data_IF_217648539626
#
_entry.id   IF_217648539626
#
_cell.length_a   1.000
_cell.length_b   1.000
_cell.length_c   1.000
_cell.angle_alpha   90.00
_cell.angle_beta   90.00
_cell.angle_gamma   90.00
#
_symmetry.space_group_name_H-M   'P 1'
#
loop_
_entity.id
_entity.type
_entity.pdbx_description
1 polymer ?
#
# COMPACT_ATOMS: atom_id res chain seq x y z
N UNK A 1 19.54 32.57 -10.70
CA UNK A 1 18.40 31.86 -10.95
C UNK A 1 18.00 31.18 -10.04
N UNK A 2 17.63 31.18 -8.62
CA UNK A 2 16.64 31.56 -7.97
C UNK A 2 15.34 31.08 -8.94
N UNK A 3 14.72 30.31 -7.47
CA UNK A 3 13.66 29.17 -7.76
C UNK A 3 13.32 29.45 -6.76
N UNK A 4 13.32 30.39 -5.89
CA UNK A 4 12.12 30.50 -4.45
C UNK A 4 11.17 31.69 -5.27
N UNK A 5 9.87 30.83 -4.14
CA UNK A 5 8.17 30.98 -4.89
C UNK A 5 7.65 30.39 -5.90
N UNK A 6 6.95 29.07 -4.97
CA UNK A 6 5.34 28.36 -5.52
C UNK A 6 5.20 27.90 -4.13
N UNK A 7 5.13 28.66 -2.51
CA UNK A 7 4.45 28.61 -1.80
C UNK A 7 2.64 29.19 -1.94
N UNK A 8 2.07 29.15 -2.83
CA UNK A 8 0.45 29.34 -2.66
C UNK A 8 0.02 28.87 -1.63
N UNK A 9 -0.02 29.46 -0.46
CA UNK A 9 -0.50 28.49 0.53
C UNK A 9 -1.82 28.06 0.44
N UNK A 10 -2.29 26.94 0.02
CA UNK A 10 -3.61 26.37 -0.12
C UNK A 10 -4.32 26.04 1.10
N UNK A 11 -5.55 26.63 1.16
CA UNK A 11 -6.28 26.53 2.92
C UNK A 11 -6.19 25.35 3.06
N UNK A 12 -5.87 25.04 4.64
CA UNK A 12 -6.35 23.90 5.02
C UNK A 12 -7.21 23.26 5.05
N UNK A 13 -7.69 21.63 4.73
CA UNK A 13 -9.09 21.39 4.19
C UNK A 13 -10.02 21.31 5.40
N UNK A 14 -10.84 22.14 4.46
CA UNK A 14 -12.23 22.54 5.58
C UNK A 14 -12.65 21.71 6.23
N UNK A 15 -13.14 22.04 7.59
CA UNK A 15 -13.82 21.47 8.59
C UNK A 15 -14.57 20.42 7.83
N UNK A 16 -14.88 19.17 8.19
CA UNK A 16 -15.99 18.56 7.09
C UNK A 16 -15.36 17.74 5.94
N UNK A 17 -14.01 17.80 5.35
CA UNK A 17 -13.32 17.22 4.89
C UNK A 17 -13.18 16.15 5.16
N UNK A 18 -13.62 14.58 4.30
CA UNK A 18 -13.55 12.98 5.03
C UNK A 18 -11.72 12.75 4.84
N UNK A 19 -11.19 12.12 5.77
CA UNK A 19 -10.12 11.57 6.18
C UNK A 19 -9.52 10.35 6.26
N UNK A 20 -9.02 9.62 5.53
CA UNK A 20 -8.82 7.72 5.41
C UNK A 20 -7.53 7.50 5.37
N UNK A 21 -7.03 6.85 6.20
CA UNK A 21 -5.86 6.25 6.86
C UNK A 21 -6.00 4.76 6.21
N UNK A 22 -4.86 4.55 4.81
CA UNK A 22 -4.56 3.04 4.54
C UNK A 22 -3.58 2.52 5.96
N UNK A 23 -3.48 1.68 6.04
CA UNK A 23 -2.36 1.20 7.40
C UNK A 23 -2.16 -0.17 6.21
N UNK A 24 -1.56 -0.57 5.85
CA UNK A 24 -0.85 -1.73 5.60
C UNK A 24 1.04 -2.30 6.18
N UNK A 25 1.06 -3.67 6.41
CA UNK A 25 2.16 -3.86 7.22
C UNK A 25 3.13 -4.45 6.38
N UNK A 26 4.34 -4.27 6.68
CA UNK A 26 5.21 -3.98 5.54
C UNK A 26 6.36 -5.24 5.69
N UNK A 27 5.70 -5.99 4.39
CA UNK A 27 6.29 -7.12 4.10
C UNK A 27 5.77 -8.58 5.02
N UNK A 28 4.71 -8.43 5.16
CA UNK A 28 3.84 -8.75 6.58
C UNK A 28 4.37 -9.95 7.09
N UNK A 29 4.20 -11.09 6.43
CA UNK A 29 5.08 -12.48 6.66
C UNK A 29 6.08 -12.57 6.27
N UNK A 30 7.00 -12.02 6.02
CA UNK A 30 7.81 -12.12 6.68
C UNK A 30 8.93 -11.38 6.97
N UNK A 31 8.23 -10.05 7.73
CA UNK A 31 8.51 -9.41 9.31
C UNK A 31 8.36 -10.56 10.04
N UNK A 32 7.10 -10.66 10.41
CA UNK A 32 7.11 -11.83 11.24
C UNK A 32 7.61 -12.57 11.48
N UNK A 33 8.33 -13.49 10.53
CA UNK A 33 9.44 -14.34 10.53
C UNK A 33 10.61 -13.83 11.06
N UNK A 34 11.04 -12.81 10.48
CA UNK A 34 12.13 -11.83 11.20
C UNK A 34 12.32 -11.63 12.58
N UNK A 35 10.93 -11.47 13.19
CA UNK A 35 10.68 -11.45 14.51
C UNK A 35 10.83 -12.67 15.34
N UNK A 36 10.47 -13.30 14.70
CA UNK A 36 10.62 -14.85 15.34
C UNK A 36 12.06 -15.36 15.47
N UNK A 37 12.74 -14.67 14.50
CA UNK A 37 14.52 -15.01 14.16
C UNK A 37 15.11 -13.97 14.06
N UNK A 38 15.11 -12.98 15.11
CA UNK A 38 16.29 -12.01 15.32
C UNK A 38 17.53 -12.28 14.58
N UNK A 39 17.80 -13.38 14.47
CA UNK A 39 19.26 -13.97 13.28
C UNK A 39 19.55 -13.77 11.97
N UNK A 40 17.97 -13.38 11.08
CA UNK A 40 17.31 -12.99 10.11
C UNK A 40 17.59 -11.33 9.54
N UNK A 41 17.69 -10.81 10.47
CA UNK A 41 17.29 -9.51 10.85
C UNK A 41 17.80 -8.96 9.41
N UNK A 42 17.30 -8.29 8.79
CA UNK A 42 18.24 -7.40 7.65
C UNK A 42 18.48 -8.44 6.37
N UNK A 43 18.32 -9.58 6.31
CA UNK A 43 18.85 -10.58 5.04
C UNK A 43 17.32 -10.76 4.43
N UNK A 44 17.35 -11.49 3.15
CA UNK A 44 16.77 -12.10 2.27
C UNK A 44 15.92 -12.86 2.54
N UNK A 45 14.93 -12.76 2.72
CA UNK A 45 14.00 -13.49 3.82
C UNK A 45 12.58 -13.97 2.37
N UNK A 46 12.05 -15.19 2.30
CA UNK A 46 11.05 -15.38 1.10
C UNK A 46 10.47 -16.39 1.95
N UNK A 47 8.80 -16.21 2.12
CA UNK A 47 8.14 -16.77 2.36
C UNK A 47 6.88 -17.35 1.34
N UNK A 48 6.72 -18.42 1.46
CA UNK A 48 5.77 -19.54 0.90
C UNK A 48 5.94 -20.72 0.22
N UNK A 49 5.37 -21.22 -0.87
CA UNK A 49 5.26 -22.79 -0.97
C UNK A 49 6.46 -23.31 -1.31
N UNK A 50 6.67 -24.48 -1.55
CA UNK A 50 7.91 -25.34 -1.59
C UNK A 50 8.49 -25.30 -3.19
N UNK A 51 9.40 -24.69 -3.69
CA UNK A 51 10.14 -24.60 -4.77
C UNK A 51 9.72 -25.98 -6.25
N UNK A 52 9.86 -27.35 -5.03
CA UNK A 52 9.31 -28.61 -5.69
C UNK A 52 7.84 -28.75 -6.05
N UNK A 53 7.30 -27.44 -5.55
CA UNK A 53 5.61 -28.24 -5.54
C UNK A 53 5.08 -27.05 -6.18
N UNK A 54 5.51 -26.57 -7.35
CA UNK A 54 4.48 -25.12 -7.92
C UNK A 54 4.88 -24.18 -6.81
N UNK A 55 5.15 -24.20 -6.17
CA UNK A 55 5.23 -23.17 -4.58
C UNK A 55 5.38 -21.82 -5.42
N UNK A 56 4.39 -21.06 -4.37
CA UNK A 56 4.88 -19.84 -5.00
C UNK A 56 5.24 -18.65 -3.70
N UNK A 57 5.94 -17.23 -3.66
CA UNK A 57 5.96 -16.33 -2.71
C UNK A 57 5.18 -15.51 -2.18
N UNK A 58 4.87 -16.11 -1.12
CA UNK A 58 4.08 -15.34 -0.14
C UNK A 58 4.18 -13.45 -0.15
N UNK A 59 5.18 -13.86 0.75
CA UNK A 59 5.67 -12.98 0.89
C UNK A 59 7.41 -12.35 0.87
N UNK A 60 7.98 -11.26 0.80
CA UNK A 60 9.54 -11.75 0.73
C UNK A 60 9.95 -10.17 1.34
N UNK A 61 10.86 -10.10 2.01
CA UNK A 61 11.58 -8.79 2.67
C UNK A 61 12.26 -7.90 1.63
N UNK A 62 12.25 -6.76 2.06
CA UNK A 62 12.72 -5.93 0.86
C UNK A 62 14.23 -5.66 0.56
N UNK A 63 14.68 -6.75 1.29
CA UNK A 63 16.24 -7.11 1.19
C UNK A 63 16.20 -7.77 0.09
N UNK A 64 15.23 -8.99 0.16
CA UNK A 64 14.89 -9.84 -0.96
C UNK A 64 14.72 -9.37 -2.44
N UNK A 65 13.71 -8.14 -2.54
CA UNK A 65 13.20 -7.70 -3.30
C UNK A 65 14.26 -6.21 -4.09
N UNK A 66 15.04 -6.32 -3.40
CA UNK A 66 16.43 -6.07 -4.06
C UNK A 66 16.92 -6.95 -5.61
N UNK A 67 16.97 -7.93 -4.88
CA UNK A 67 17.43 -9.17 -6.04
C UNK A 67 16.20 -9.54 -7.34
N UNK A 68 15.16 -8.67 -6.89
CA UNK A 68 14.28 -8.76 -7.90
C UNK A 68 12.90 -9.90 -7.70
N UNK A 69 13.21 -10.27 -6.60
CA UNK A 69 12.06 -11.17 -6.06
C UNK A 69 10.76 -10.42 -5.50
N UNK A 70 9.75 -10.96 -5.82
CA UNK A 70 8.08 -10.53 -5.80
C UNK A 70 7.33 -11.20 -5.10
N UNK A 71 6.30 -10.80 -4.46
CA UNK A 71 5.18 -11.79 -4.52
C UNK A 71 4.66 -12.66 -5.36
N UNK A 72 3.79 -13.62 -5.73
CA UNK A 72 3.14 -14.33 -6.72
C UNK A 72 4.21 -14.91 -7.38
N UNK A 73 5.60 -14.80 -7.52
CA UNK A 73 6.72 -15.19 -8.22
C UNK A 73 6.87 -16.33 -7.89
N UNK A 74 7.19 -17.59 -8.99
CA UNK A 74 7.22 -19.14 -8.64
C UNK A 74 8.66 -19.22 -7.45
N UNK A 75 8.18 -19.77 -6.66
CA UNK A 75 9.04 -19.99 -5.75
C UNK A 75 11.41 -20.36 -6.17
N UNK A 76 10.74 -21.39 -6.99
CA UNK A 76 11.62 -21.61 -7.82
C UNK A 76 12.62 -20.71 -8.66
N UNK A 77 11.80 -19.92 -8.76
CA UNK A 77 12.31 -18.32 -9.96
C UNK A 77 12.68 -17.65 -8.93
N UNK A 78 12.11 -17.52 -7.70
CA UNK A 78 12.64 -16.51 -6.50
C UNK A 78 14.06 -17.25 -5.90
N UNK A 79 14.16 -18.19 -5.74
CA UNK A 79 15.77 -18.63 -5.11
C UNK A 79 16.47 -18.62 -6.91
N UNK A 80 16.47 -19.48 -7.57
CA UNK A 80 17.27 -18.13 -8.73
C UNK A 80 17.99 -16.98 -8.78
N UNK A 81 16.58 -16.26 -8.49
CA UNK A 81 17.24 -14.98 -8.27
C UNK A 81 18.08 -13.70 -7.17
N UNK A 82 17.70 -14.81 -6.12
CA UNK A 82 18.19 -14.77 -4.59
C UNK A 82 18.87 -16.22 -4.19
N UNK A 83 19.99 -16.79 -4.58
CA UNK A 83 19.97 -18.04 -4.05
C UNK A 83 20.79 -17.90 -2.94
N UNK A 84 20.67 -16.77 -1.67
CA UNK A 84 21.43 -16.64 -0.59
C UNK A 84 19.57 -16.66 0.22
N UNK A 85 18.48 -16.17 -0.53
CA UNK A 85 17.78 -16.13 0.32
C UNK A 85 17.43 -17.18 1.53
N UNK A 86 16.89 -17.19 2.83
CA UNK A 86 16.17 -17.46 3.74
C UNK A 86 14.66 -18.11 3.44
N UNK A 87 14.24 -19.07 2.84
CA UNK A 87 13.38 -19.20 2.42
C UNK A 87 12.27 -20.24 3.97
N UNK A 88 11.38 -19.26 4.31
CA UNK A 88 10.37 -20.08 5.19
C UNK A 88 9.32 -20.10 4.97
N UNK A 89 8.81 -21.58 5.24
CA UNK A 89 7.29 -22.40 5.37
C UNK A 89 5.97 -21.27 5.78
N UNK A 90 5.16 -21.08 5.03
CA UNK A 90 4.55 -19.94 5.51
C UNK A 90 3.43 -20.78 6.84
N UNK A 91 3.08 -19.80 7.99
CA UNK A 91 2.60 -20.20 9.16
C UNK A 91 1.28 -18.74 8.90
N UNK A 92 0.38 -19.56 8.96
CA UNK A 92 -0.82 -18.72 8.07
C UNK A 92 -1.84 -18.74 9.34
N UNK A 93 -1.86 -19.33 10.83
CA UNK A 93 -1.94 -18.90 11.91
C UNK A 93 -1.48 -18.16 12.68
N UNK A 94 -0.45 -18.16 12.85
CA UNK A 94 0.78 -17.39 13.23
C UNK A 94 0.35 -16.22 12.74
N UNK A 95 0.41 -15.75 11.31
CA UNK A 95 0.71 -14.52 10.36
C UNK A 95 -1.15 -14.02 11.06
N UNK A 96 -1.87 -15.05 11.05
CA UNK A 96 -3.43 -14.38 11.49
C UNK A 96 -3.28 -14.22 13.20
N UNK A 97 -2.49 -14.47 13.97
CA UNK A 97 -2.33 -14.44 15.35
C UNK A 97 -1.73 -12.38 15.62
N UNK A 98 -1.04 -12.22 14.24
CA UNK A 98 -0.03 -11.02 14.90
C UNK A 98 -0.95 -10.26 14.20
N UNK A 99 -1.74 -10.37 13.18
CA UNK A 99 -2.75 -9.43 12.28
C UNK A 99 -3.71 -9.24 13.21
N UNK A 100 -4.02 -10.03 14.37
CA UNK A 100 -5.50 -9.63 15.08
C UNK A 100 -4.91 -8.65 16.14
N UNK A 101 -3.74 -9.06 16.83
CA UNK A 101 -2.46 -8.08 17.58
C UNK A 101 -2.71 -6.47 17.14
N UNK A 102 -2.28 -6.50 15.98
CA UNK A 102 -2.42 -4.62 15.18
C UNK A 102 -3.68 -4.59 15.04
N UNK A 103 -4.68 -5.06 14.80
CA UNK A 103 -5.91 -5.17 14.09
C UNK A 103 -6.85 -4.29 15.45
N UNK A 104 -6.50 -5.04 16.88
CA UNK A 104 -6.95 -4.76 17.74
C UNK A 104 -6.44 -3.03 18.43
N UNK A 105 -5.14 -3.16 18.01
CA UNK A 105 -4.67 -1.72 18.44
C UNK A 105 -5.02 -0.58 17.92
N UNK A 106 -5.38 -0.90 16.25
CA UNK A 106 -6.17 0.16 15.32
C UNK A 106 -7.71 0.29 15.59
N UNK A 107 -8.15 -0.83 16.56
CA UNK A 107 -9.72 -0.76 17.00
C UNK A 107 -9.89 0.44 18.31
N UNK A 108 -8.88 0.37 18.79
CA UNK A 108 -8.81 0.78 20.30
C UNK A 108 -8.70 2.41 19.93
N UNK A 109 -8.64 3.09 18.35
CA UNK A 109 -8.64 4.66 18.42
C UNK A 109 -10.09 4.79 18.21
N UNK A 110 -11.21 4.22 18.43
CA UNK A 110 -12.81 4.23 18.29
C UNK A 110 -12.54 4.53 16.87
N UNK A 111 -12.25 4.63 15.87
CA UNK A 111 -12.76 4.86 14.57
C UNK A 111 -13.28 4.35 13.93
N UNK A 112 -14.19 4.30 13.23
CA UNK A 112 -14.89 3.11 11.86
C UNK A 112 -13.63 2.60 11.52
N UNK A 113 -13.63 1.24 11.23
CA UNK A 113 -12.47 0.27 10.10
C UNK A 113 -13.16 -0.49 9.49
N UNK A 114 -11.95 -0.56 7.84
CA UNK A 114 -12.25 -1.75 7.24
C UNK A 114 -11.12 -2.32 6.97
N UNK A 115 -11.25 -3.86 7.63
CA UNK A 115 -10.01 -4.73 7.35
C UNK A 115 -10.56 -5.31 5.70
N UNK A 116 -9.12 -4.97 5.20
CA UNK A 116 -8.88 -5.72 3.69
C UNK A 116 -8.43 -6.57 3.78
N UNK A 117 -7.59 -6.90 4.07
CA UNK A 117 -6.64 -7.83 4.19
C UNK A 117 -6.21 -8.43 5.75
N UNK A 118 -5.51 -9.49 5.96
CA UNK A 118 -4.74 -9.75 6.90
C UNK A 118 -3.50 -9.14 7.37
N UNK A 119 -3.45 -8.15 6.53
CA UNK A 119 -2.28 -6.79 6.34
C UNK A 119 -2.87 -5.45 6.40
N UNK A 120 -4.00 -5.33 5.72
CA UNK A 120 -4.16 -3.97 5.47
C UNK A 120 -5.99 -3.71 6.29
N UNK A 121 -5.92 -2.28 6.90
CA UNK A 121 -7.26 -1.92 6.80
C UNK A 121 -7.36 -0.11 6.36
N UNK A 122 -8.54 -0.22 6.41
CA UNK A 122 -9.34 1.44 6.08
C UNK A 122 -9.21 1.80 7.61
N UNK A 123 -8.82 3.23 7.85
CA UNK A 123 -9.14 3.73 9.07
C UNK A 123 -10.39 4.93 8.52
N UNK A 124 -11.34 5.49 8.92
CA UNK A 124 -12.06 6.46 8.84
C UNK A 124 -11.89 7.50 9.63
N UNK A 125 -10.90 8.67 9.65
CA UNK A 125 -9.71 9.49 10.64
C UNK A 125 -10.73 10.83 10.87
N UNK A 126 -11.58 10.93 10.31
CA UNK A 126 -12.79 12.29 9.73
C UNK A 126 -12.87 13.11 11.02
N UNK A 127 -13.21 12.21 11.87
CA UNK A 127 -13.89 12.71 13.60
C UNK A 127 -12.44 12.28 14.54
N UNK A 128 -12.19 10.87 14.62
CA UNK A 128 -10.90 10.99 15.52
C UNK A 128 -10.11 12.15 15.35
N UNK A 129 -9.11 12.32 14.05
CA UNK A 129 -8.21 13.28 14.22
C UNK A 129 -8.42 14.11 14.73
N UNK A 130 -9.39 15.43 14.75
CA UNK A 130 -9.48 16.10 15.67
C UNK A 130 -9.29 15.77 17.30
N UNK A 131 -9.08 14.64 18.02
CA UNK A 131 -8.70 14.14 18.85
C UNK A 131 -6.81 14.66 19.39
N UNK A 132 -6.68 14.20 17.92
CA UNK A 132 -4.72 13.85 17.74
C UNK A 132 -4.48 15.17 17.04
N UNK A 133 -5.46 16.27 17.14
CA UNK A 133 -4.84 17.68 16.16
C UNK A 133 -4.90 17.88 14.80
N UNK A 134 -4.21 15.96 13.81
CA UNK A 134 -4.29 16.40 12.83
C UNK A 134 -4.56 14.36 12.85
N UNK A 135 -4.72 14.19 11.24
CA UNK A 135 -5.21 12.51 10.89
C UNK A 135 -2.93 12.06 10.85
N UNK A 136 -2.33 12.97 10.61
CA UNK A 136 -0.61 12.73 10.17
C UNK A 136 -0.37 12.41 11.78
N UNK A 137 -0.94 13.27 12.92
CA UNK A 137 -0.31 12.93 14.43
C UNK A 137 -1.16 11.77 14.69
N UNK A 138 -2.54 11.08 14.55
CA UNK A 138 -2.93 9.96 14.74
C UNK A 138 -1.68 8.58 13.96
N UNK A 139 -2.13 8.96 12.80
CA UNK A 139 -1.21 8.32 11.93
C UNK A 139 0.37 7.68 12.73
N UNK A 140 0.99 8.92 12.72
CA UNK A 140 2.23 8.42 13.38
C UNK A 140 1.92 7.70 14.82
N UNK A 141 0.85 8.15 15.74
CA UNK A 141 0.65 7.19 16.84
C UNK A 141 0.38 6.04 16.61
N UNK A 142 -0.59 5.51 15.73
CA UNK A 142 -0.39 4.28 15.19
C UNK A 142 0.08 3.29 14.75
N UNK A 143 1.34 4.22 13.81
CA UNK A 143 2.88 3.78 13.71
C UNK A 143 3.41 3.24 14.82
N UNK A 144 3.65 4.23 15.43
CA UNK A 144 4.37 3.79 16.77
C UNK A 144 4.22 2.85 18.06
N UNK A 145 2.99 2.95 18.64
CA UNK A 145 2.09 1.75 18.56
C UNK A 145 2.11 -0.28 17.99
N UNK A 146 1.98 0.02 16.82
CA UNK A 146 2.03 -1.21 15.88
C UNK A 146 3.76 -1.59 16.23
N UNK A 147 4.82 -0.90 16.06
CA UNK A 147 5.91 -0.96 16.51
C UNK A 147 6.21 -1.59 17.76
N UNK A 148 5.72 -0.60 18.75
CA UNK A 148 6.49 -0.72 19.70
C UNK A 148 5.84 -1.68 20.95
N UNK A 149 4.41 -1.78 20.37
CA UNK A 149 3.49 -2.94 20.97
C UNK A 149 3.55 -4.82 20.57
N UNK A 150 3.61 -5.12 18.95
CA UNK A 150 4.44 -6.15 17.94
C UNK A 150 5.06 -6.16 17.16
N UNK A 151 6.41 -5.32 17.46
CA UNK A 151 7.51 -5.36 16.23
C UNK A 151 7.32 -5.28 14.87
N UNK A 152 6.15 -4.95 14.39
CA UNK A 152 6.18 -4.81 13.01
C UNK A 152 6.10 -3.16 12.60
N UNK A 153 6.37 -3.06 11.80
CA UNK A 153 6.58 -1.57 10.81
C UNK A 153 4.77 -1.80 10.03
N UNK A 154 4.44 -0.96 9.99
CA UNK A 154 3.78 -0.35 8.68
C UNK A 154 4.00 1.10 7.86
N UNK A 155 3.29 1.32 6.56
CA UNK A 155 3.08 2.09 5.67
C UNK A 155 1.40 2.52 5.90
N UNK A 156 1.84 4.00 6.41
CA UNK A 156 0.36 4.66 6.23
C UNK A 156 -0.24 5.61 5.21
N UNK A 157 -1.27 5.50 4.42
CA UNK A 157 -1.49 6.27 3.09
C UNK A 157 -2.45 7.05 3.91
N UNK A 158 -2.41 8.89 3.89
CA UNK A 158 -3.33 9.32 4.38
C UNK A 158 -4.24 10.43 2.86
N UNK A 159 -5.52 10.10 2.84
CA UNK A 159 -5.97 10.91 1.52
C UNK A 159 -7.38 11.36 1.85
N UNK A 160 -8.16 11.96 0.99
CA UNK A 160 -9.86 11.84 1.06
C UNK A 160 -10.13 11.14 0.57
N UNK A 161 -9.76 9.74 0.17
CA UNK A 161 -10.87 8.65 -0.45
C UNK A 161 -9.63 7.28 -0.13
N UNK A 162 -10.22 6.70 -0.02
CA UNK A 162 -9.71 4.55 -0.23
C UNK A 162 -8.72 4.78 -0.93
N UNK A 163 -9.00 5.29 -2.52
CA UNK A 163 -8.44 4.81 -3.64
C UNK A 163 -6.81 5.85 -3.59
N UNK A 164 -7.01 6.78 -3.03
CA UNK A 164 -5.90 7.71 -3.19
C UNK A 164 -5.06 7.21 -1.79
N UNK A 165 -5.72 7.17 -0.34
CA UNK A 165 -4.86 6.64 0.63
C UNK A 165 -4.14 5.26 0.30
N UNK A 166 -5.01 4.35 -0.35
CA UNK A 166 -3.78 3.07 -0.82
C UNK A 166 -2.96 2.95 -1.58
N UNK A 167 -2.91 4.27 -2.82
CA UNK A 167 -1.72 4.49 -3.75
C UNK A 167 -0.81 5.00 -2.61
N UNK A 168 -1.19 5.84 -2.14
CA UNK A 168 -0.35 6.88 -1.38
C UNK A 168 0.59 5.70 -0.24
N UNK A 169 0.05 5.18 -0.01
CA UNK A 169 0.20 3.92 1.20
C UNK A 169 1.64 3.09 0.71
N UNK A 170 0.93 2.88 -0.70
CA UNK A 170 2.45 1.59 -1.53
C UNK A 170 3.34 2.81 -1.88
N UNK A 171 3.15 4.05 -2.08
CA UNK A 171 4.34 5.20 -2.92
C UNK A 171 5.04 5.42 -1.49
N UNK A 172 4.70 5.53 -0.23
CA UNK A 172 5.28 5.33 1.10
C UNK A 172 5.79 4.28 1.11
N UNK A 173 5.91 3.01 0.65
CA UNK A 173 6.50 1.65 1.58
C UNK A 173 8.24 1.61 1.12
N UNK A 174 9.20 1.71 2.26
CA UNK A 174 8.68 0.98 3.57
C UNK A 174 8.48 2.13 4.95
N UNK A 175 8.04 1.75 6.00
CA UNK A 175 7.93 2.14 7.12
C UNK A 175 7.52 3.47 7.03
N UNK A 176 6.38 3.85 5.72
CA UNK A 176 6.42 5.49 5.55
C UNK A 176 5.02 5.81 5.94
N UNK A 177 4.96 7.20 5.97
CA UNK A 177 3.90 7.64 5.70
C UNK A 177 4.06 8.60 4.63
N UNK A 178 2.63 8.59 4.41
CA UNK A 178 2.51 9.47 2.47
C UNK A 178 0.86 9.85 2.53
N UNK A 179 1.30 11.51 2.96
CA UNK A 179 -0.05 12.68 2.32
C UNK A 179 -0.29 12.71 1.92
N UNK A 180 -1.88 12.98 1.16
CA UNK A 180 -2.17 13.60 -0.10
C UNK A 180 -3.22 14.14 0.49
N UNK A 181 -2.83 15.90 0.43
CA UNK A 181 -3.74 16.81 0.73
C UNK A 181 -5.27 16.72 0.02
N UNK A 182 -6.12 16.97 0.98
CA UNK A 182 -7.69 17.41 -0.11
C UNK A 182 -7.64 18.42 -1.13
N UNK A 183 -7.47 17.88 -2.27
CA UNK A 183 -7.68 18.96 -3.60
C UNK A 183 -6.31 19.06 -4.35
N UNK A 184 -5.48 18.10 -3.50
CA UNK A 184 -4.54 17.52 -4.55
C UNK A 184 -3.70 15.85 -5.09
N UNK A 185 -5.07 15.46 -4.97
CA UNK A 185 -5.56 14.32 -5.29
C UNK A 185 -5.36 13.78 -6.69
N UNK A 186 -5.79 14.68 -7.70
CA UNK A 186 -5.42 14.29 -9.08
C UNK A 186 -4.05 15.07 -9.94
N UNK A 187 -3.60 15.83 -8.54
CA UNK A 187 -1.82 15.99 -9.12
C UNK A 187 -0.99 15.21 -8.68
N UNK A 188 -1.35 14.50 -7.73
CA UNK A 188 -0.45 13.45 -7.31
C UNK A 188 -0.74 11.79 -7.86
N UNK A 189 -2.36 12.11 -8.54
CA UNK A 189 -2.65 10.56 -8.82
C UNK A 189 -1.83 10.75 -10.37
N UNK A 190 -1.66 11.60 -11.10
CA UNK A 190 -1.78 12.41 -12.86
C UNK A 190 -0.42 11.34 -13.17
N UNK A 191 1.09 11.67 -12.56
CA UNK A 191 2.15 11.04 -13.47
C UNK A 191 2.21 9.73 -13.19
N UNK A 192 1.34 8.52 -12.33
CA UNK A 192 1.84 7.39 -11.78
C UNK A 192 1.47 6.81 -13.07
N UNK A 193 1.68 5.23 -13.33
CA UNK A 193 1.61 4.65 -14.27
C UNK A 193 0.22 3.79 -13.98
N UNK A 194 -0.71 3.57 -15.29
CA UNK A 194 -1.94 3.08 -14.93
C UNK A 194 -1.95 1.92 -14.09
N UNK A 195 -0.78 0.98 -13.78
CA UNK A 195 -0.87 -0.47 -13.70
C UNK A 195 -0.83 -0.01 -11.87
N UNK A 196 -0.18 1.23 -11.30
CA UNK A 196 -0.69 0.96 -10.41
C UNK A 196 -1.85 1.72 -9.60
N UNK A 197 -2.85 2.33 -10.53
CA UNK A 197 -4.36 2.50 -10.16
C UNK A 197 -5.07 1.24 -9.47
N UNK A 198 -5.73 1.19 -7.98
CA UNK A 198 -6.57 0.09 -7.58
C UNK A 198 -7.17 -0.44 -8.11
N UNK A 199 -7.40 -1.40 -8.40
CA UNK A 199 -8.77 -2.33 -9.21
C UNK A 199 -8.31 -2.51 -10.81
N UNK A 200 -6.97 -1.70 -11.39
CA UNK A 200 -6.12 -1.88 -13.18
C UNK A 200 -5.33 -2.94 -12.69
N UNK A 201 -5.72 -4.28 -12.95
CA UNK A 201 -4.65 -5.67 -13.34
C UNK A 201 -4.09 -5.17 -14.42
N UNK A 202 -2.91 -6.12 -14.29
CA UNK A 202 -2.20 -6.33 -15.14
C UNK A 202 -2.52 -6.31 -16.83
N UNK A 203 -4.08 -7.17 -17.21
CA UNK A 203 -4.00 -7.38 -18.75
C UNK A 203 -5.01 -5.82 -18.71
N UNK A 204 -5.71 -5.27 -17.73
CA UNK A 204 -6.29 -3.64 -18.03
C UNK A 204 -5.06 -3.04 -18.02
N UNK A 205 -3.68 -3.06 -17.54
CA UNK A 205 -2.92 -1.97 -17.44
C UNK A 205 -2.60 -2.18 -19.32
N UNK A 206 -1.87 -3.58 -19.80
CA UNK A 206 -1.55 -3.61 -20.90
C UNK A 206 -2.39 -3.50 -22.02
N UNK A 207 -3.98 -3.60 -21.65
CA UNK A 207 -4.61 -3.17 -22.91
C UNK A 207 -5.05 -1.67 -23.40
N UNK A 208 -4.51 -0.52 -22.23
CA UNK A 208 -4.69 1.15 -21.77
C UNK A 208 -3.15 1.32 -22.54
N UNK A 209 -2.57 0.79 -22.29
CA UNK A 209 -0.93 0.69 -22.92
C UNK A 209 -1.04 0.54 -24.40
N UNK A 210 -1.64 -0.42 -24.77
CA UNK A 210 -1.79 -0.76 -26.34
C UNK A 210 -2.97 0.70 -26.44
N UNK A 211 -3.50 1.04 -26.15
CA UNK A 211 -4.26 2.33 -27.02
C UNK A 211 -3.46 3.87 -26.40
N UNK A 212 -2.11 3.97 -25.82
CA UNK A 212 -1.50 4.61 -26.08
C UNK A 212 -1.44 5.69 -23.96
N UNK A 213 -2.27 4.75 -23.50
CA UNK A 213 -2.66 5.62 -21.75
C UNK A 213 -1.62 4.97 -21.55
N UNK A 214 -0.58 5.80 -20.84
CA UNK A 214 0.41 5.01 -19.95
C UNK A 214 0.09 5.77 -18.34
N UNK A 215 -0.28 6.91 -18.10
CA UNK A 215 -0.55 7.33 -16.69
C UNK A 215 -2.25 7.26 -16.49
N UNK A 216 -2.05 7.43 -15.08
CA UNK A 216 -3.44 7.62 -14.70
C UNK A 216 -3.87 9.13 -14.89
N UNK A 217 -3.12 9.82 -15.15
CA UNK A 217 -3.18 11.34 -15.72
C UNK A 217 -3.87 11.13 -17.23
N UNK A 218 -3.46 10.39 -18.39
CA UNK A 218 -3.53 9.80 -20.05
C UNK A 218 -5.14 9.21 -19.39
N UNK A 219 -5.73 8.48 -18.47
CA UNK A 219 -7.09 7.92 -18.59
C UNK A 219 -7.77 8.84 -18.06
N UNK A 220 -7.73 9.93 -17.20
CA UNK A 220 -8.64 10.86 -16.89
C UNK A 220 -8.39 11.58 -18.23
N UNK A 221 -7.84 11.86 -19.05
CA UNK A 221 -7.98 12.82 -20.30
C UNK A 221 -8.37 11.98 -21.53
N UNK A 222 -8.43 10.60 -21.72
CA UNK A 222 -8.99 9.96 -22.65
C UNK A 222 -10.19 10.18 -22.67
N UNK A 223 -10.73 10.24 -23.96
CA UNK A 223 -12.05 9.64 -24.45
C UNK A 223 -13.04 8.73 -23.74
N UNK A 224 -14.09 8.51 -23.48
CA UNK A 224 -15.24 7.59 -22.90
C UNK A 224 -14.94 6.99 -24.28
N UNK A 225 -14.97 6.48 -25.59
CA UNK A 225 -14.98 5.97 -26.44
C UNK A 225 -13.80 4.97 -26.80
N UNK A 226 -12.54 5.78 -26.11
CA UNK A 226 -11.46 4.65 -26.29
C UNK A 226 -11.55 3.88 -24.90
N UNK A 227 -12.52 4.21 -23.93
CA UNK A 227 -11.89 3.53 -22.61
C UNK A 227 -13.12 2.33 -22.97
N UNK A 228 -14.26 2.62 -23.61
CA UNK A 228 -15.17 1.50 -23.44
C UNK A 228 -14.63 0.19 -24.27
N UNK A 229 -13.78 -0.19 -24.98
CA UNK A 229 -13.02 -1.59 -25.48
C UNK A 229 -12.38 -1.95 -24.40
N UNK A 230 -12.02 -1.61 -23.37
CA UNK A 230 -11.38 -1.99 -22.25
C UNK A 230 -12.06 -2.32 -20.71
N UNK A 231 -13.08 -1.63 -20.54
CA UNK A 231 -14.46 -1.56 -19.52
C UNK A 231 -15.62 -2.17 -19.66
N UNK A 232 -15.66 -1.69 -20.67
CA UNK A 232 -16.97 -1.63 -21.19
C UNK A 232 -18.07 -0.94 -20.74
N UNK A 233 -19.07 -1.21 -19.99
CA UNK A 233 -20.19 -0.74 -19.26
C UNK A 233 -19.63 -0.04 -17.88
N UNK A 234 -18.18 0.13 -17.19
CA UNK A 234 -17.66 0.57 -16.36
C UNK A 234 -16.59 2.00 -16.86
N UNK A 235 -16.64 1.30 -17.95
CA UNK A 235 -15.52 3.38 -18.85
C UNK A 235 -15.79 4.47 -17.61
N UNK A 236 -17.26 4.82 -17.89
CA UNK A 236 -17.37 6.10 -17.04
C UNK A 236 -17.37 6.03 -15.81
N UNK A 237 -17.03 5.26 -15.06
CA UNK A 237 -16.58 4.96 -13.55
C UNK A 237 -15.14 5.32 -13.24
N UNK A 238 -14.38 4.93 -14.33
CA UNK A 238 -12.67 5.14 -14.10
C UNK A 238 -12.19 6.78 -14.67
N UNK A 239 -13.44 7.50 -15.49
CA UNK A 239 -13.23 8.63 -15.47
C UNK A 239 -13.24 9.85 -14.59
N UNK A 240 -14.29 9.47 -12.97
CA UNK A 240 -14.46 10.14 -11.95
C UNK A 240 -13.44 10.28 -11.45
#
# INVERSE_FOLDING_TARGET
MDGSQLSVDKPAASAGSRLILCIDLDAFFASVEELLHPEWRGLPIVVGGRPDERGVVSSCTYAARKFGVRSAMPMSRALQLCPQAIRAPAHFDLYREYSQRVMRIVDEYGCPVEQVSVDEVFVDATQCALAWGSARALAADVKRRIHDEVGLTCTIGVASSKLVAKIASNQGKPDGMLEVRVGDEAQFLAPLAIGQLWGVGPKHAAALQSLGLRTIGDLQRAPLKKLEPVFGAWAEEWQR
#
